data_IF_846391441764
#
_entry.id   IF_846391441764
#
_cell.length_a   1.000
_cell.length_b   1.000
_cell.length_c   1.000
_cell.angle_alpha   90.00
_cell.angle_beta   90.00
_cell.angle_gamma   90.00
#
_symmetry.space_group_name_H-M   'P 1'
#
loop_
_entity.id
_entity.type
_entity.pdbx_description
1 polymer ?
#
# COMPACT_ATOMS: atom_id res chain seq x y z
N UNK A 1 1.84 -17.79 -10.08
CA UNK A 1 0.97 -16.85 -9.98
C UNK A 1 0.61 -15.79 -9.26
N UNK A 2 1.08 -14.67 -9.55
CA UNK A 2 0.32 -13.83 -8.27
C UNK A 2 -0.71 -13.93 -7.63
N UNK A 3 -1.15 -13.59 -6.69
CA UNK A 3 -2.52 -13.61 -5.95
C UNK A 3 -2.83 -12.22 -5.74
N UNK A 4 -4.27 -11.70 -6.42
CA UNK A 4 -4.22 -10.35 -6.06
C UNK A 4 -4.90 -10.26 -4.95
N UNK A 5 -4.00 -9.42 -4.02
CA UNK A 5 -4.32 -8.97 -2.39
C UNK A 5 -4.98 -8.09 -2.68
N UNK A 6 -6.36 -8.70 -1.65
CA UNK A 6 -7.33 -7.34 -1.38
C UNK A 6 -7.51 -7.26 0.11
N UNK A 7 -7.69 -6.23 0.71
CA UNK A 7 -7.54 -5.57 1.97
C UNK A 7 -8.80 -5.37 2.45
N UNK A 8 -9.27 -5.69 3.73
CA UNK A 8 -10.49 -5.34 3.77
C UNK A 8 -10.38 -3.97 4.66
N UNK A 9 -11.36 -3.46 5.19
CA UNK A 9 -11.53 -1.65 5.89
C UNK A 9 -10.71 -1.66 6.85
N UNK A 10 -9.90 -2.28 7.65
CA UNK A 10 -9.26 -2.67 8.60
C UNK A 10 -7.85 -2.73 8.89
N UNK A 11 -7.49 -3.67 7.85
CA UNK A 11 -6.61 -4.00 7.16
C UNK A 11 -5.97 -2.74 6.55
N UNK A 12 -6.87 -2.25 5.42
CA UNK A 12 -6.27 -0.86 4.86
C UNK A 12 -6.09 0.06 5.43
N UNK A 13 -6.98 0.61 6.91
CA UNK A 13 -6.35 1.73 7.62
C UNK A 13 -4.79 1.32 7.86
N UNK A 14 -4.69 0.46 8.71
CA UNK A 14 -3.28 -0.08 8.41
C UNK A 14 -2.72 0.10 7.74
N UNK A 15 -2.48 -0.46 6.62
CA UNK A 15 -1.97 0.23 5.20
C UNK A 15 -1.40 1.52 4.67
N UNK A 16 -2.57 2.32 5.09
CA UNK A 16 -2.57 3.82 4.80
C UNK A 16 -1.79 4.34 5.65
N UNK A 17 -1.69 4.23 7.14
CA UNK A 17 -1.01 4.75 8.22
C UNK A 17 0.94 4.27 7.52
N UNK A 18 1.11 2.85 6.96
CA UNK A 18 2.38 2.52 6.94
C UNK A 18 2.44 3.23 5.58
N UNK A 19 1.94 3.56 4.35
CA UNK A 19 2.19 4.07 3.55
C UNK A 19 2.65 5.16 3.15
N UNK A 20 1.69 6.31 4.48
CA UNK A 20 1.86 7.46 4.57
C UNK A 20 3.16 7.76 5.45
N UNK A 21 3.76 6.67 6.69
CA UNK A 21 5.10 7.59 7.28
C UNK A 21 6.12 6.49 6.29
N UNK A 22 6.90 7.55 6.05
CA UNK A 22 8.08 7.53 5.93
C UNK A 22 9.23 6.40 6.22
N UNK A 23 9.10 6.09 7.68
CA UNK A 23 9.82 5.39 8.61
C UNK A 23 8.84 4.25 9.05
N UNK A 24 9.31 3.19 9.70
CA UNK A 24 9.07 1.63 9.44
C UNK A 24 8.44 2.05 11.39
N UNK A 25 7.44 1.44 11.43
CA UNK A 25 6.60 1.62 12.28
C UNK A 25 6.32 0.38 13.40
N UNK A 26 6.11 0.30 14.57
CA UNK A 26 5.77 -0.58 15.95
C UNK A 26 4.85 -0.59 16.14
N UNK A 27 4.03 -1.60 16.21
CA UNK A 27 2.47 -1.77 16.56
C UNK A 27 2.12 -0.53 17.19
N UNK A 28 2.59 0.07 18.30
CA UNK A 28 2.35 0.67 18.98
C UNK A 28 1.95 2.13 18.49
N UNK A 29 3.46 2.40 17.84
CA UNK A 29 2.78 3.90 16.73
C UNK A 29 2.13 3.73 15.65
N UNK A 30 2.39 2.29 15.35
CA UNK A 30 0.45 2.77 14.37
C UNK A 30 -0.62 2.95 15.15
N UNK A 31 -0.86 2.14 16.34
CA UNK A 31 -1.84 2.58 17.12
C UNK A 31 -1.94 4.55 17.23
N UNK A 32 -0.63 5.07 17.95
CA UNK A 32 -0.66 6.48 17.80
C UNK A 32 -1.09 7.18 16.57
N UNK A 33 -0.63 6.06 15.78
CA UNK A 33 -1.25 7.62 14.23
C UNK A 33 -2.60 7.18 13.83
N UNK A 34 -3.01 6.40 14.21
CA UNK A 34 -4.59 6.42 14.06
C UNK A 34 -5.16 6.90 14.76
N UNK A 35 -6.59 7.80 13.91
CA UNK A 35 -7.15 8.77 14.97
C UNK A 35 -8.50 8.01 14.58
N UNK A 36 -9.27 7.79 14.12
CA UNK A 36 -10.45 6.88 14.16
C UNK A 36 -10.40 5.34 13.12
N UNK A 37 -9.85 4.52 13.84
CA UNK A 37 -9.89 3.50 13.09
C UNK A 37 -10.86 2.33 13.53
N UNK A 38 -11.34 1.25 13.14
CA UNK A 38 -12.55 0.30 12.99
C UNK A 38 -11.92 -1.05 13.81
N UNK A 39 -10.49 -0.72 14.31
CA UNK A 39 -10.38 -1.94 15.31
C UNK A 39 -9.84 -1.53 16.46
N UNK A 40 -9.73 -2.28 17.26
CA UNK A 40 -9.68 -2.07 18.63
C UNK A 40 -8.14 -2.46 18.78
N UNK A 41 -7.68 -1.91 19.89
CA UNK A 41 -6.46 -2.24 20.40
C UNK A 41 -5.45 -3.45 20.09
N UNK A 42 -6.60 -4.28 21.01
CA UNK A 42 -6.61 -5.28 20.99
C UNK A 42 -6.28 -6.52 19.74
N UNK A 43 -7.11 -5.58 18.65
CA UNK A 43 -6.86 -6.40 17.45
C UNK A 43 -5.98 -6.14 16.55
N UNK A 44 -5.43 -5.33 16.87
CA UNK A 44 -4.32 -4.63 16.03
C UNK A 44 -3.08 -5.83 15.46
N UNK A 45 -3.16 -6.59 16.86
CA UNK A 45 -2.05 -7.94 16.75
C UNK A 45 -2.46 -8.95 15.34
N UNK A 46 -3.49 -9.59 15.70
CA UNK A 46 -4.22 -10.31 14.62
C UNK A 46 -4.39 -9.50 13.50
N UNK A 47 -4.33 -8.23 13.15
CA UNK A 47 -4.51 -7.87 11.73
C UNK A 47 -3.02 -7.84 11.07
N UNK A 48 -2.30 -7.14 11.88
CA UNK A 48 -0.54 -7.67 11.34
C UNK A 48 0.08 -8.56 11.20
N UNK A 49 -0.67 -9.66 11.92
CA UNK A 49 -0.56 -10.99 11.52
C UNK A 49 -0.79 -11.32 10.54
N UNK A 50 -1.99 -11.59 10.41
CA UNK A 50 -3.03 -11.36 8.70
C UNK A 50 -1.96 -10.81 7.56
N UNK A 51 -1.77 -9.83 7.81
CA UNK A 51 -0.99 -9.07 6.90
C UNK A 51 0.09 -9.43 6.63
N UNK A 52 1.33 -9.78 7.44
CA UNK A 52 1.84 -10.55 7.82
C UNK A 52 1.98 -12.12 6.68
N UNK A 53 1.30 -12.89 7.36
CA UNK A 53 1.09 -14.21 6.61
C UNK A 53 0.75 -13.83 5.20
N UNK A 54 0.22 -12.85 4.81
CA UNK A 54 -0.02 -13.07 3.33
C UNK A 54 0.98 -11.90 2.46
N UNK A 55 2.33 -11.47 3.22
CA UNK A 55 2.93 -11.20 2.34
C UNK A 55 2.93 -9.69 2.07
N UNK A 56 2.11 -8.67 2.65
CA UNK A 56 1.77 -7.75 2.47
C UNK A 56 2.40 -6.69 3.24
N UNK A 57 2.78 -6.97 4.40
CA UNK A 57 4.02 -6.12 5.14
C UNK A 57 5.37 -6.80 5.75
N UNK A 58 5.96 -6.56 6.16
CA UNK A 58 7.31 -7.46 6.42
C UNK A 58 7.90 -6.75 7.63
N UNK A 59 8.27 -7.37 8.67
CA UNK A 59 9.42 -6.78 10.22
C UNK A 59 10.57 -6.76 9.43
N UNK A 60 10.97 -5.25 9.79
CA UNK A 60 12.26 -4.61 9.46
C UNK A 60 13.22 -4.13 10.48
N UNK A 61 13.30 -5.28 11.18
CA UNK A 61 14.15 -4.55 12.61
C UNK A 61 13.14 -4.34 13.74
N UNK A 62 13.54 -3.67 14.69
CA UNK A 62 12.97 -4.22 15.55
C UNK A 62 13.75 -2.37 16.74
N UNK A 63 12.64 -2.16 17.42
CA UNK A 63 13.00 -0.25 18.23
C UNK A 63 12.94 -0.76 19.60
N UNK A 64 14.11 -0.33 20.07
CA UNK A 64 14.03 -0.08 21.65
C UNK A 64 12.54 0.40 22.40
N UNK A 65 12.24 -0.45 22.92
CA UNK A 65 10.93 0.16 23.91
C UNK A 65 11.38 0.51 25.46
N UNK A 66 10.40 1.22 26.06
CA UNK A 66 11.06 1.20 27.31
C UNK A 66 11.44 0.35 28.51
N UNK A 67 10.72 -1.20 27.92
CA UNK A 67 11.06 -2.43 28.88
C UNK A 67 11.68 -3.92 27.62
N UNK A 68 11.73 -3.43 26.47
CA UNK A 68 11.92 -4.44 25.55
C UNK A 68 12.09 -3.69 24.21
N UNK A 69 12.20 -4.94 23.58
CA UNK A 69 12.04 -4.78 21.38
C UNK A 69 10.99 -4.92 21.19
N UNK A 70 10.98 -3.77 20.14
CA UNK A 70 9.13 -3.73 19.57
C UNK A 70 9.47 -3.86 18.03
N UNK A 71 8.85 -5.11 17.06
CA UNK A 71 9.15 -5.28 15.66
C UNK A 71 8.92 -3.97 15.39
N UNK A 72 9.19 -3.75 14.21
CA UNK A 72 9.11 -2.59 13.18
C UNK A 72 8.09 -3.18 11.94
N UNK A 73 7.87 -2.41 11.36
CA UNK A 73 7.02 -3.33 9.92
C UNK A 73 6.75 -2.51 9.09
N UNK A 74 6.95 -2.82 7.69
CA UNK A 74 6.92 -1.66 6.73
C UNK A 74 6.11 -2.47 5.49
N UNK A 75 5.39 -1.47 4.37
CA UNK A 75 4.91 -2.60 3.16
C UNK A 75 5.84 -3.08 2.53
N UNK A 76 5.43 -4.38 2.22
CA UNK A 76 6.33 -5.27 1.17
C UNK A 76 5.53 -4.95 -0.32
N UNK A 77 4.66 -4.25 -0.52
CA UNK A 77 4.08 -3.56 -1.85
C UNK A 77 3.67 -2.13 -1.45
N UNK A 78 4.19 -1.43 -2.75
CA UNK A 78 3.90 0.09 -2.43
C UNK A 78 2.42 0.29 -2.74
N UNK A 79 2.01 1.78 -2.21
CA UNK A 79 0.29 1.99 -2.28
C UNK A 79 0.24 1.80 -4.01
N UNK A 80 1.31 2.21 -5.03
CA UNK A 80 0.61 2.41 -6.42
C UNK A 80 0.33 1.01 -7.26
N UNK A 81 2.04 0.12 -6.22
CA UNK A 81 1.52 -1.24 -6.91
C UNK A 81 0.32 -1.90 -6.48
N UNK A 82 -0.48 -1.80 -5.28
CA UNK A 82 -2.02 -2.08 -4.79
C UNK A 82 -2.57 -1.25 -5.41
N UNK A 83 -2.96 -0.21 -5.90
CA UNK A 83 -3.37 0.47 -6.35
C UNK A 83 -3.55 -0.44 -7.89
N UNK A 84 -2.74 -0.28 -8.65
CA UNK A 84 -2.75 -0.99 -9.88
C UNK A 84 -3.07 -2.48 -9.73
N UNK A 85 -2.78 -3.44 -9.12
CA UNK A 85 -3.49 -4.52 -8.78
C UNK A 85 -4.94 -4.21 -8.16
N UNK A 86 -5.31 -3.81 -7.86
CA UNK A 86 -6.67 -3.87 -7.29
C UNK A 86 -7.80 -2.86 -8.56
N UNK A 87 -7.33 -1.71 -9.13
CA UNK A 87 -8.09 -1.29 -10.34
C UNK A 87 -8.04 -1.81 -11.51
N UNK A 88 -6.59 -2.24 -12.17
CA UNK A 88 -5.79 -2.30 -13.46
C UNK A 88 -6.13 -3.75 -13.26
N UNK A 89 -5.78 -4.92 -12.45
CA UNK A 89 -5.16 -5.92 -13.02
C UNK A 89 -6.30 -7.09 -13.31
N UNK A 90 -6.52 -7.99 -14.10
CA UNK A 90 -7.85 -8.78 -14.57
C UNK A 90 -8.96 -7.81 -15.49
N UNK A 91 -8.80 -6.59 -15.41
CA UNK A 91 -9.81 -5.77 -16.18
C UNK A 91 -9.67 -6.02 -17.57
N UNK A 92 -11.00 -6.00 -18.52
CA UNK A 92 -10.91 -5.76 -19.72
C UNK A 92 -10.11 -4.73 -20.45
N UNK A 93 -9.34 -5.50 -21.52
CA UNK A 93 -8.96 -4.09 -22.45
C UNK A 93 -9.10 -2.80 -22.61
N UNK A 94 -10.99 -2.90 -22.64
CA UNK A 94 -11.39 -1.64 -23.53
C UNK A 94 -11.76 -0.91 -22.30
N UNK A 95 -11.93 -1.45 -21.07
CA UNK A 95 -12.18 -0.68 -19.63
C UNK A 95 -10.61 -0.02 -19.38
N UNK A 96 -9.58 -0.61 -19.51
CA UNK A 96 -8.21 0.22 -19.04
C UNK A 96 -7.81 1.22 -20.01
N UNK A 97 -8.58 0.90 -21.10
CA UNK A 97 -8.15 2.19 -22.51
C UNK A 97 -8.85 3.42 -22.21
N UNK A 98 -10.06 2.87 -21.74
CA UNK A 98 -11.12 4.03 -21.53
C UNK A 98 -10.51 5.26 -20.58
N UNK A 99 -10.26 4.46 -19.30
CA UNK A 99 -8.94 4.88 -18.03
C UNK A 99 -7.94 5.77 -18.28
N UNK A 100 -7.28 4.69 -19.35
CA UNK A 100 -5.74 5.21 -20.05
C UNK A 100 -6.29 6.80 -20.57
N UNK A 101 -7.10 6.97 -21.11
CA UNK A 101 -7.92 8.22 -22.06
C UNK A 101 -8.29 9.53 -21.60
N UNK A 102 -9.19 9.09 -19.92
CA UNK A 102 -9.39 9.62 -19.19
C UNK A 102 -8.01 10.64 -18.22
N UNK A 103 -6.85 9.66 -18.25
CA UNK A 103 -6.04 10.18 -17.08
C UNK A 103 -5.15 11.14 -18.57
N UNK A 104 -4.53 10.95 -19.50
CA UNK A 104 -4.18 11.51 -20.65
C UNK A 104 -5.37 12.74 -20.72
N UNK A 105 -6.49 13.08 -21.08
CA UNK A 105 -6.80 14.10 -21.44
C UNK A 105 -7.02 14.88 -20.07
N UNK A 106 -6.59 14.81 -19.15
CA UNK A 106 -6.67 16.16 -17.84
C UNK A 106 -4.96 15.81 -17.66
N UNK A 107 -4.32 14.99 -18.38
CA UNK A 107 -2.62 15.54 -18.39
C UNK A 107 -2.06 16.93 -19.04
N UNK A 108 -1.53 17.54 -18.12
CA UNK A 108 -0.49 18.72 -19.10
C UNK A 108 0.14 18.23 -20.07
N UNK A 109 0.78 19.33 -21.10
CA UNK A 109 1.80 18.94 -22.42
C UNK A 109 2.99 18.09 -21.38
N UNK A 110 4.03 19.18 -20.55
CA UNK A 110 4.64 18.65 -20.22
C UNK A 110 4.93 16.64 -19.73
N UNK A 111 3.50 16.65 -18.83
CA UNK A 111 3.37 14.87 -18.45
C UNK A 111 3.15 14.02 -19.16
N UNK A 112 2.71 14.78 -20.78
CA UNK A 112 2.19 13.12 -21.49
C UNK A 112 3.83 13.39 -22.40
N UNK A 113 4.87 14.42 -22.69
CA UNK A 113 6.23 13.79 -23.26
C UNK A 113 6.95 13.41 -21.87
N UNK A 114 6.75 13.56 -20.62
CA UNK A 114 6.98 12.28 -19.66
C UNK A 114 6.45 10.94 -19.81
N UNK A 115 4.92 10.62 -20.25
CA UNK A 115 4.44 9.42 -20.27
C UNK A 115 5.06 8.98 -21.69
N UNK A 116 5.18 9.69 -22.94
CA UNK A 116 5.81 9.47 -24.55
C UNK A 116 7.08 8.93 -23.67
N UNK A 117 8.48 9.41 -23.16
CA UNK A 117 9.19 8.76 -22.70
C UNK A 117 9.39 7.63 -22.50
N UNK A 118 8.28 7.01 -21.62
CA UNK A 118 8.33 5.86 -20.75
C UNK A 118 7.96 4.85 -21.53
N UNK A 119 6.59 5.09 -22.55
CA UNK A 119 6.39 4.48 -23.70
C UNK A 119 7.52 4.23 -23.94
N UNK A 120 8.38 5.17 -24.93
CA UNK A 120 9.89 4.83 -25.79
C UNK A 120 10.63 3.55 -25.20
N UNK A 121 10.90 3.68 -23.72
CA UNK A 121 12.05 3.28 -22.97
C UNK A 121 11.13 1.73 -22.77
N UNK A 122 9.95 1.38 -23.00
CA UNK A 122 9.76 0.02 -22.57
C UNK A 122 9.48 -0.67 -24.42
N UNK A 123 10.13 -0.14 -25.27
CA UNK A 123 9.67 -0.35 -26.46
C UNK A 123 11.44 -1.04 -26.81
#
# INVERSE_FOLDING_TARGET
MEQKIRLTKSVREIMDILWKQKEVLTSSEIIKASLNNSWSNTSIHLLLRSLLDNGVIKVDGFKRTTKNYARTFKPSISQYDYFFQENFRGIPLEKRMKFIEAVIQDTSLEELDAIEKIILELQ
#
